data_IF_110378388489
#
_entry.id   IF_110378388489
#
_cell.length_a   1.000
_cell.length_b   1.000
_cell.length_c   1.000
_cell.angle_alpha   90.00
_cell.angle_beta   90.00
_cell.angle_gamma   90.00
#
_symmetry.space_group_name_H-M   'P 1'
#
loop_
_entity.id
_entity.type
_entity.pdbx_description
1 polymer ?
#
# COMPACT_ATOMS: atom_id res chain seq x y z
N UNK A 1 -22.28 27.81 -2.12
CA UNK A 1 -22.77 27.36 -3.64
C UNK A 1 -21.91 25.91 -2.82
N UNK A 2 -23.21 25.37 -4.05
CA UNK A 2 -22.91 23.76 -4.30
C UNK A 2 -21.09 23.56 -4.61
N UNK A 3 -20.65 23.08 -4.22
CA UNK A 3 -19.02 22.38 -4.76
C UNK A 3 -18.75 21.63 -3.79
N UNK A 4 -17.35 21.34 -4.02
CA UNK A 4 -16.32 20.29 -3.63
C UNK A 4 -15.07 20.41 -3.28
N UNK A 5 -14.55 20.28 -2.14
CA UNK A 5 -13.27 20.78 -1.90
C UNK A 5 -12.31 20.19 -2.00
N UNK A 6 -10.91 20.28 -2.97
CA UNK A 6 -10.21 18.72 -3.14
C UNK A 6 -8.77 19.64 -2.46
N UNK A 7 -8.03 18.57 -1.67
CA UNK A 7 -6.97 18.86 -1.55
C UNK A 7 -5.89 17.47 -1.56
N UNK A 8 -4.70 17.91 -2.02
CA UNK A 8 -4.13 16.73 -2.27
C UNK A 8 -2.78 16.65 -1.46
N UNK A 9 -3.20 15.32 -0.43
CA UNK A 9 -2.43 15.42 0.80
C UNK A 9 -1.46 13.75 0.45
N UNK A 10 -0.06 14.16 0.31
CA UNK A 10 0.69 13.20 0.34
C UNK A 10 0.58 12.26 1.40
N UNK A 11 0.81 12.48 2.44
CA UNK A 11 0.91 11.85 3.75
C UNK A 11 -0.92 11.44 4.10
N UNK A 12 -0.82 9.72 3.76
CA UNK A 12 -2.20 9.01 4.50
C UNK A 12 -2.34 8.89 5.59
N UNK A 13 -1.38 9.30 6.55
CA UNK A 13 -1.53 9.14 8.17
C UNK A 13 -2.59 10.42 8.36
N UNK A 14 -2.16 11.71 7.42
CA UNK A 14 -2.92 12.90 7.78
C UNK A 14 -4.52 12.41 7.18
N UNK A 15 -4.50 11.43 5.68
CA UNK A 15 -5.94 11.26 5.52
C UNK A 15 -6.66 11.06 6.26
N UNK A 16 -5.77 9.94 6.93
CA UNK A 16 -6.57 8.99 8.19
C UNK A 16 -7.32 10.21 9.03
N UNK A 17 -6.41 11.11 9.67
CA UNK A 17 -6.63 11.48 11.08
C UNK A 17 -7.97 12.83 10.14
N UNK A 18 -7.66 13.54 9.06
CA UNK A 18 -8.44 14.42 8.59
C UNK A 18 -10.25 13.44 8.01
N UNK A 19 -10.11 12.11 8.09
CA UNK A 19 -11.67 11.82 7.98
C UNK A 19 -12.27 11.38 9.66
N UNK A 20 -11.01 11.16 10.31
CA UNK A 20 -11.30 10.80 11.79
C UNK A 20 -11.87 12.25 12.66
N UNK A 21 -11.53 13.51 12.06
CA UNK A 21 -11.51 14.23 12.68
C UNK A 21 -12.78 15.24 11.56
N UNK A 22 -13.17 14.92 11.16
CA UNK A 22 -14.82 15.59 10.53
C UNK A 22 -13.63 16.85 9.34
N UNK A 23 -12.27 17.05 9.44
CA UNK A 23 -12.10 17.88 8.42
C UNK A 23 -11.81 17.27 6.97
N UNK A 24 -12.36 16.21 6.81
CA UNK A 24 -12.41 15.37 5.08
C UNK A 24 -13.99 14.75 5.08
N UNK A 25 -14.59 14.73 4.39
CA UNK A 25 -15.51 13.89 4.74
C UNK A 25 -15.41 12.40 3.93
N UNK A 26 -14.69 12.29 2.60
CA UNK A 26 -14.31 11.50 2.10
C UNK A 26 -12.55 11.31 2.02
N UNK A 27 -11.46 10.08 1.87
CA UNK A 27 -10.63 10.58 1.94
C UNK A 27 -9.96 8.69 0.59
N UNK A 28 -9.43 8.93 0.11
CA UNK A 28 -8.67 7.64 -0.41
C UNK A 28 -7.25 7.19 -0.31
N UNK A 29 -7.47 6.01 -0.21
CA UNK A 29 -5.93 5.24 0.25
C UNK A 29 -5.18 5.49 1.86
N UNK A 30 -5.61 5.39 2.58
CA UNK A 30 -5.12 5.66 3.95
C UNK A 30 -3.91 4.10 3.94
N UNK A 31 -3.03 4.50 5.14
CA UNK A 31 -2.29 3.25 5.37
C UNK A 31 -3.27 1.96 6.10
N UNK A 32 -2.69 1.13 5.77
CA UNK A 32 -3.85 -0.34 6.22
C UNK A 32 -3.19 -0.08 7.81
N UNK A 33 -2.75 0.22 8.28
CA UNK A 33 -2.28 -0.18 10.13
C UNK A 33 -3.14 1.71 10.26
N UNK A 34 -3.86 1.98 9.63
CA UNK A 34 -4.43 3.66 10.23
C UNK A 34 -6.04 2.76 10.54
N UNK A 35 -6.66 1.68 9.40
CA UNK A 35 -7.97 1.31 9.43
C UNK A 35 -8.25 1.26 10.55
N UNK A 36 -7.66 0.65 11.49
CA UNK A 36 -8.07 0.26 13.10
C UNK A 36 -8.26 1.29 13.71
N UNK A 37 -8.45 2.54 13.47
CA UNK A 37 -8.56 3.79 14.16
C UNK A 37 -9.68 4.46 13.59
N UNK A 38 -10.45 4.36 12.37
CA UNK A 38 -11.36 5.06 11.79
C UNK A 38 -12.62 3.95 12.15
N UNK A 39 -13.58 4.62 12.02
CA UNK A 39 -15.29 4.07 12.19
C UNK A 39 -15.46 3.07 11.19
N UNK A 40 -15.18 2.04 11.58
CA UNK A 40 -15.79 0.47 10.27
C UNK A 40 -17.14 0.89 9.45
N UNK A 41 -17.79 1.67 9.83
CA UNK A 41 -18.94 2.16 8.96
C UNK A 41 -18.27 3.04 7.73
N UNK A 42 -16.81 3.92 8.08
CA UNK A 42 -16.59 4.90 6.99
C UNK A 42 -15.68 4.13 5.90
N UNK A 43 -15.21 2.65 6.55
CA UNK A 43 -14.60 2.22 5.42
C UNK A 43 -15.09 1.21 4.22
N UNK A 44 -14.27 1.49 3.00
CA UNK A 44 -15.18 0.55 2.18
C UNK A 44 -13.63 -0.06 1.75
N UNK A 45 -13.08 -1.68 1.53
CA UNK A 45 -12.31 -1.97 1.17
C UNK A 45 -12.70 -2.20 -0.58
N UNK A 46 -11.54 -1.96 -1.14
CA UNK A 46 -11.55 -2.65 -2.89
C UNK A 46 -10.55 -3.16 -3.14
N UNK A 47 -10.63 -4.36 -3.94
CA UNK A 47 -9.45 -5.24 -4.47
C UNK A 47 -9.12 -4.35 -5.76
N UNK A 48 -7.76 -3.87 -5.65
CA UNK A 48 -7.23 -3.23 -6.60
C UNK A 48 -6.29 -4.32 -7.45
N UNK A 49 -6.34 -3.97 -8.69
CA UNK A 49 -5.55 -4.96 -9.76
C UNK A 49 -3.88 -4.28 -9.85
N UNK A 50 -3.74 -4.37 -8.96
CA UNK A 50 -2.16 -4.09 -8.57
C UNK A 50 -0.99 -4.71 -7.95
N UNK A 51 0.26 -5.14 -8.85
CA UNK A 51 1.25 -5.94 -8.89
C UNK A 51 2.28 -5.17 -8.19
N UNK A 52 2.40 -5.72 -7.02
CA UNK A 52 3.75 -4.59 -6.19
C UNK A 52 5.08 -5.87 -7.36
N UNK A 53 6.02 -5.11 -7.79
CA UNK A 53 7.36 -5.85 -8.27
C UNK A 53 8.67 -5.13 -7.94
N UNK A 54 9.40 -5.70 -7.62
CA UNK A 54 11.32 -5.50 -7.63
C UNK A 54 11.74 -5.50 -9.03
N UNK A 55 12.05 -4.73 -9.20
CA UNK A 55 12.77 -5.22 -10.71
C UNK A 55 14.36 -4.54 -10.29
N UNK A 56 14.90 -5.97 -10.98
CA UNK A 56 16.47 -5.85 -10.73
C UNK A 56 17.20 -5.32 -12.15
N UNK A 57 18.07 -5.10 -11.96
CA UNK A 57 19.01 -4.34 -12.78
C UNK A 57 20.02 -5.50 -13.44
N UNK A 58 19.88 -5.88 -14.66
CA UNK A 58 20.44 -7.18 -15.17
C UNK A 58 21.71 -6.63 -16.34
N UNK A 59 22.00 -5.24 -16.21
CA UNK A 59 22.93 -4.68 -17.41
C UNK A 59 24.33 -5.00 -16.68
N UNK A 60 24.59 -4.37 -15.11
CA UNK A 60 25.21 -4.37 -14.25
C UNK A 60 25.17 -4.66 -12.98
N UNK A 61 26.29 -5.29 -12.27
CA UNK A 61 26.57 -5.49 -10.64
C UNK A 61 26.37 -6.47 -10.80
N UNK A 62 26.26 -7.31 -9.67
CA UNK A 62 25.30 -8.27 -9.15
C UNK A 62 24.44 -9.19 -9.90
N UNK A 63 23.55 -8.99 -9.95
CA UNK A 63 21.53 -8.49 -10.84
C UNK A 63 22.29 -9.04 -12.52
N UNK A 64 23.32 -8.87 -13.02
CA UNK A 64 23.30 -9.26 -14.37
C UNK A 64 23.41 -10.66 -14.45
N UNK A 65 24.52 -11.61 -13.25
CA UNK A 65 24.04 -12.96 -13.19
C UNK A 65 22.37 -13.40 -13.12
N UNK A 66 21.80 -14.24 -13.82
CA UNK A 66 20.39 -14.86 -13.84
C UNK A 66 20.61 -15.58 -12.33
N UNK A 67 21.78 -16.27 -11.94
CA UNK A 67 21.30 -16.98 -10.98
C UNK A 67 21.34 -16.51 -9.67
N UNK A 68 21.85 -14.89 -9.30
CA UNK A 68 21.70 -14.51 -8.17
C UNK A 68 20.26 -13.64 -8.20
N UNK A 69 19.63 -13.19 -9.48
CA UNK A 69 18.43 -13.01 -10.07
C UNK A 69 17.55 -14.08 -8.76
N UNK A 70 17.18 -15.34 -9.66
CA UNK A 70 16.87 -16.73 -9.04
C UNK A 70 17.28 -16.38 -7.64
N UNK A 71 18.10 -16.27 -6.88
CA UNK A 71 18.69 -16.45 -5.32
C UNK A 71 17.70 -15.46 -4.75
N UNK A 72 17.99 -14.24 -5.41
CA UNK A 72 16.94 -12.94 -4.83
C UNK A 72 15.12 -12.73 -4.84
N UNK A 73 14.56 -13.68 -6.04
CA UNK A 73 13.47 -14.01 -5.96
C UNK A 73 12.67 -15.20 -4.84
N UNK A 74 13.94 -16.20 -4.70
CA UNK A 74 13.27 -17.40 -3.65
C UNK A 74 13.45 -16.81 -2.24
N UNK A 75 15.07 -15.52 -1.99
CA UNK A 75 15.19 -15.18 -0.51
C UNK A 75 13.35 -14.22 -0.36
N UNK A 76 12.75 -13.93 -1.06
CA UNK A 76 11.52 -12.88 -0.73
C UNK A 76 10.39 -13.70 0.45
N UNK A 77 10.05 -13.37 1.31
CA UNK A 77 9.45 -13.94 1.83
C UNK A 77 7.99 -13.39 1.78
N UNK A 78 7.56 -13.86 0.97
CA UNK A 78 5.88 -12.79 0.41
C UNK A 78 4.55 -13.02 1.84
N UNK A 79 4.53 -14.22 2.50
CA UNK A 79 3.77 -14.61 3.30
C UNK A 79 4.16 -13.53 4.46
N UNK A 80 5.33 -13.35 4.67
CA UNK A 80 5.74 -12.33 5.85
C UNK A 80 5.43 -11.00 5.75
N UNK A 81 5.56 -10.39 4.14
CA UNK A 81 4.97 -9.21 3.80
C UNK A 81 3.89 -9.04 4.01
N UNK A 82 2.92 -9.73 2.84
CA UNK A 82 1.41 -10.64 3.09
C UNK A 82 1.25 -10.12 4.58
N UNK A 83 1.67 -10.27 5.52
CA UNK A 83 0.87 -10.40 7.07
C UNK A 83 1.31 -9.35 7.70
N UNK A 84 2.61 -8.79 7.27
CA UNK A 84 3.25 -7.83 8.28
C UNK A 84 3.26 -6.32 7.86
N UNK A 85 2.99 -6.04 6.46
CA UNK A 85 3.22 -4.72 5.39
C UNK A 85 1.75 -4.65 5.48
N UNK A 86 1.21 -5.77 4.62
CA UNK A 86 -0.60 -5.86 4.11
C UNK A 86 -1.21 -5.88 5.34
N UNK A 87 -0.48 -6.31 6.35
CA UNK A 87 -1.72 -6.59 7.25
C UNK A 87 -2.72 -7.74 6.48
N UNK A 88 -2.39 -8.61 5.84
CA UNK A 88 -3.70 -9.22 5.32
C UNK A 88 -4.60 -9.05 4.21
N UNK A 89 -4.13 -7.93 3.66
CA UNK A 89 -4.99 -6.85 2.46
C UNK A 89 -4.47 -7.22 1.32
N UNK A 90 -3.21 -8.53 1.00
CA UNK A 90 -2.78 -8.54 -0.19
C UNK A 90 -2.36 -10.40 -0.11
N UNK A 91 -1.94 -10.69 -1.69
CA UNK A 91 -2.25 -12.24 -2.10
C UNK A 91 -0.67 -12.19 -2.37
N UNK A 92 -0.31 -13.75 -2.29
CA UNK A 92 1.12 -13.95 -3.12
C UNK A 92 1.47 -14.58 -4.46
N UNK A 93 0.27 -13.96 -5.51
CA UNK A 93 0.30 -14.03 -7.02
C UNK A 93 1.75 -13.74 -7.48
#
# INVERSE_FOLDING_TARGET
SAGIDVSFVPDGTARAAALRTGTADVVEAIPVGQAAQVDPQLLHEVAMPRTNTLYLNTRTGPFADPAVRAAAQAAVDRAALVSGVYEGRADEA
#
